data_IF_578696536165
#
_entry.id   IF_578696536165
#
_cell.length_a   1.000
_cell.length_b   1.000
_cell.length_c   1.000
_cell.angle_alpha   90.00
_cell.angle_beta   90.00
_cell.angle_gamma   90.00
#
_symmetry.space_group_name_H-M   'P 1'
#
loop_
_entity.id
_entity.type
_entity.pdbx_description
1 polymer ?
#
# COMPACT_ATOMS: atom_id res chain seq x y z
N UNK A 1 -14.35 3.99 -20.93
CA UNK A 1 -13.79 4.00 -19.37
C UNK A 1 -14.91 3.34 -18.81
N UNK A 2 -14.69 2.46 -17.68
CA UNK A 2 -15.94 2.60 -16.76
C UNK A 2 -16.56 3.63 -15.94
N UNK A 3 -17.53 3.73 -15.46
CA UNK A 3 -18.00 4.76 -15.03
C UNK A 3 -17.64 5.09 -13.38
N UNK A 4 -17.34 6.32 -12.59
CA UNK A 4 -16.82 6.45 -11.78
C UNK A 4 -17.39 5.79 -10.66
N UNK A 5 -16.60 5.56 -9.62
CA UNK A 5 -16.93 5.00 -8.46
C UNK A 5 -17.01 5.82 -7.29
N UNK A 6 -18.39 6.59 -7.13
CA UNK A 6 -18.42 7.77 -6.27
C UNK A 6 -17.87 7.11 -4.82
N UNK A 7 -17.06 6.40 -4.52
CA UNK A 7 -16.73 6.18 -2.85
C UNK A 7 -15.12 6.58 -2.41
N UNK A 8 -15.02 6.59 -1.29
CA UNK A 8 -13.27 6.70 -0.66
C UNK A 8 -12.50 5.26 -0.78
N UNK A 9 -11.51 4.80 -0.77
CA UNK A 9 -10.97 3.94 -1.53
C UNK A 9 -10.77 2.98 0.49
N UNK A 10 -10.70 3.44 1.47
CA UNK A 10 -11.00 3.70 2.61
C UNK A 10 -12.16 2.74 3.13
N UNK A 11 -13.62 3.75 2.28
CA UNK A 11 -14.60 3.07 2.70
C UNK A 11 -14.89 1.22 2.30
N UNK A 12 -14.81 0.86 0.82
CA UNK A 12 -14.32 0.02 0.32
C UNK A 12 -13.56 -1.01 1.18
N UNK A 13 -12.56 -0.69 1.94
CA UNK A 13 -11.95 -1.62 2.97
C UNK A 13 -12.78 -1.89 4.24
N UNK A 14 -13.01 -0.59 4.77
CA UNK A 14 -14.00 -0.41 6.50
C UNK A 14 -15.23 -1.30 5.84
N UNK A 15 -15.91 -1.40 4.44
CA UNK A 15 -16.90 -2.41 4.34
C UNK A 15 -16.75 -3.87 4.39
N UNK A 16 -15.27 -4.06 4.33
CA UNK A 16 -14.99 -5.17 4.72
C UNK A 16 -14.61 -5.46 5.86
N UNK A 17 -13.53 -4.84 6.56
CA UNK A 17 -13.35 -4.74 8.09
C UNK A 17 -14.83 -5.07 8.60
N UNK A 18 -16.06 -4.59 8.91
CA UNK A 18 -16.89 -5.06 9.14
C UNK A 18 -17.81 -6.12 9.14
N UNK A 19 -17.35 -6.34 7.63
CA UNK A 19 -17.95 -7.83 7.31
C UNK A 19 -17.43 -9.05 7.59
N UNK A 20 -16.50 -9.06 7.83
CA UNK A 20 -15.46 -10.00 7.79
C UNK A 20 -14.23 -10.15 9.09
N UNK A 21 -14.39 -9.51 10.08
CA UNK A 21 -13.41 -8.99 11.24
C UNK A 21 -12.31 -10.07 11.65
N UNK A 22 -12.98 -11.16 11.24
CA UNK A 22 -11.97 -12.58 11.83
C UNK A 22 -11.15 -12.84 10.44
N UNK A 23 -11.42 -12.83 9.73
CA UNK A 23 -10.45 -12.80 8.06
C UNK A 23 -9.43 -12.42 8.43
N UNK A 24 -8.10 -12.71 7.69
CA UNK A 24 -7.06 -12.68 7.77
C UNK A 24 -6.82 -11.23 6.71
N UNK A 25 -6.05 -10.41 7.46
CA UNK A 25 -5.78 -8.83 6.50
C UNK A 25 -4.67 -8.62 5.78
N UNK A 26 -3.56 -9.19 6.93
CA UNK A 26 -2.41 -8.90 6.62
C UNK A 26 -1.42 -10.03 7.29
N UNK A 27 -0.93 -10.47 6.26
CA UNK A 27 0.25 -11.23 6.66
C UNK A 27 1.82 -10.97 6.48
N UNK A 28 2.49 -10.42 7.39
CA UNK A 28 3.45 -9.93 6.99
C UNK A 28 4.80 -10.94 7.69
N UNK A 29 6.05 -10.35 7.29
CA UNK A 29 7.21 -10.58 7.84
C UNK A 29 6.92 -10.39 9.50
N UNK A 30 6.58 -9.09 9.80
CA UNK A 30 6.81 -8.54 11.28
C UNK A 30 5.37 -8.98 11.93
N UNK A 31 4.68 -9.63 11.48
CA UNK A 31 3.30 -10.70 12.14
C UNK A 31 2.19 -10.44 11.23
N UNK A 32 1.00 -10.80 11.99
CA UNK A 32 -0.27 -10.84 11.18
C UNK A 32 -1.24 -10.10 11.43
N UNK A 33 -1.93 -9.85 10.72
CA UNK A 33 -3.55 -8.89 11.61
C UNK A 33 -4.83 -9.39 10.55
N UNK A 34 -5.71 -9.60 11.44
CA UNK A 34 -6.65 -9.90 10.97
C UNK A 34 -8.00 -8.58 10.76
N UNK A 35 -8.61 -8.69 9.64
CA UNK A 35 -9.47 -7.63 9.27
C UNK A 35 -9.96 -6.69 10.65
N UNK A 36 -10.40 -7.11 11.98
CA UNK A 36 -10.74 -6.57 12.87
C UNK A 36 -9.89 -5.67 13.93
N UNK A 37 -8.71 -5.91 13.40
CA UNK A 37 -7.31 -5.83 14.41
C UNK A 37 -7.01 -4.26 13.31
N UNK A 38 -6.84 -4.52 11.92
CA UNK A 38 -6.25 -3.98 10.96
C UNK A 38 -7.24 -2.45 11.40
N UNK A 39 -8.82 -2.63 11.56
CA UNK A 39 -9.51 -1.51 11.99
C UNK A 39 -9.19 -0.97 12.51
N UNK A 40 -8.92 -1.48 14.07
CA UNK A 40 -8.28 -0.82 15.54
C UNK A 40 -7.16 -0.14 15.30
N UNK A 41 -6.71 -0.57 14.79
CA UNK A 41 -4.82 -0.06 14.17
C UNK A 41 -5.04 1.13 13.75
N UNK A 42 -5.71 0.84 12.46
CA UNK A 42 -5.85 1.97 11.40
C UNK A 42 -6.66 3.03 12.21
N UNK A 43 -7.70 2.95 12.95
CA UNK A 43 -8.22 4.01 13.59
C UNK A 43 -7.95 4.65 14.42
N UNK A 44 -7.06 4.10 15.24
CA UNK A 44 -6.05 4.77 16.23
C UNK A 44 -5.12 5.81 16.01
N UNK A 45 -4.49 5.00 14.59
CA UNK A 45 -3.54 6.05 13.93
C UNK A 45 -4.14 7.05 13.31
N UNK A 46 -5.55 7.14 12.51
CA UNK A 46 -6.32 8.15 11.91
C UNK A 46 -6.45 8.95 13.10
N UNK A 47 -7.21 9.14 14.06
CA UNK A 47 -7.71 9.72 15.26
C UNK A 47 -6.04 10.79 15.46
N UNK A 48 -4.42 9.94 15.68
CA UNK A 48 -3.87 10.62 16.19
C UNK A 48 -3.44 11.58 15.18
N UNK A 49 -3.77 10.84 13.73
CA UNK A 49 -3.52 12.02 12.70
C UNK A 49 -4.35 13.14 12.76
N UNK A 50 -5.39 13.32 12.51
CA UNK A 50 -6.24 13.92 12.95
C UNK A 50 -5.97 15.22 14.06
N UNK A 51 -5.60 14.85 15.10
CA UNK A 51 -4.96 15.79 15.98
C UNK A 51 -3.56 16.38 15.84
N UNK A 52 -2.47 16.15 14.74
CA UNK A 52 -1.70 16.51 14.23
C UNK A 52 -2.59 17.82 12.86
N UNK A 53 -3.52 17.45 12.72
CA UNK A 53 -3.98 18.40 11.64
C UNK A 53 -3.81 17.72 10.03
N UNK A 54 -3.84 16.37 10.34
CA UNK A 54 -4.45 15.47 9.15
C UNK A 54 -5.74 15.61 8.72
N UNK A 55 -5.95 15.93 7.32
CA UNK A 55 -7.68 16.33 6.93
C UNK A 55 -7.75 15.96 5.36
N UNK A 56 -8.64 16.61 4.53
CA UNK A 56 -9.11 16.48 3.26
C UNK A 56 -7.93 17.35 2.50
N UNK A 57 -7.08 16.82 1.71
CA UNK A 57 -6.12 17.84 0.78
C UNK A 57 -5.16 18.09 1.40
N UNK A 58 -4.39 17.01 2.72
CA UNK A 58 -3.02 17.57 3.61
C UNK A 58 -2.06 16.44 2.83
N UNK A 59 -0.98 16.48 2.39
CA UNK A 59 -0.44 15.26 1.97
C UNK A 59 0.64 14.97 3.29
N UNK A 60 0.45 13.36 3.31
CA UNK A 60 1.36 12.83 4.82
C UNK A 60 2.35 11.86 4.04
N UNK A 61 3.66 12.48 4.08
CA UNK A 61 5.12 11.44 3.90
C UNK A 61 4.92 10.27 3.98
N UNK A 62 4.95 9.36 3.74
CA UNK A 62 5.57 7.84 3.94
C UNK A 62 6.87 7.37 3.57
N UNK A 63 7.87 7.59 4.86
CA UNK A 63 8.94 6.83 4.33
C UNK A 63 9.59 5.56 5.24
N UNK A 64 8.05 4.81 5.16
CA UNK A 64 8.27 3.19 5.70
C UNK A 64 9.15 2.10 5.11
N UNK A 65 10.19 0.95 6.08
CA UNK A 65 10.05 -0.47 5.05
C UNK A 65 8.83 -0.37 4.93
N UNK A 66 8.71 -2.28 4.32
CA UNK A 66 7.56 -2.97 4.15
C UNK A 66 7.64 -4.09 5.56
N UNK A 67 6.36 -3.96 6.06
CA UNK A 67 5.40 -4.45 7.46
C UNK A 67 3.92 -4.09 7.22
N UNK A 68 3.64 -4.40 8.20
CA UNK A 68 2.07 -4.81 8.38
C UNK A 68 2.12 -3.11 9.02
N UNK A 69 2.62 -2.50 9.45
CA UNK A 69 2.57 -0.91 9.97
C UNK A 69 2.30 0.15 8.61
N UNK A 70 3.34 -0.47 7.67
CA UNK A 70 3.43 0.45 6.50
C UNK A 70 1.45 0.51 5.70
N UNK A 71 1.17 -0.87 5.60
CA UNK A 71 0.19 -0.97 5.31
C UNK A 71 -0.98 -0.33 6.50
N UNK A 72 -0.77 -0.24 7.71
CA UNK A 72 -1.48 0.58 8.53
C UNK A 72 -1.61 2.01 8.68
N UNK A 73 -0.57 2.49 8.27
CA UNK A 73 0.04 3.73 8.22
C UNK A 73 -0.72 4.30 6.96
N UNK A 74 -0.61 3.61 5.63
CA UNK A 74 -1.69 3.86 4.38
C UNK A 74 -3.08 4.45 4.77
N UNK A 75 -3.63 3.15 5.15
CA UNK A 75 -5.29 3.19 6.02
C UNK A 75 -5.65 3.87 6.73
N UNK A 76 -4.46 4.89 7.36
CA UNK A 76 -4.70 5.89 8.85
C UNK A 76 -4.57 6.90 8.21
N UNK A 77 -3.79 7.42 6.77
CA UNK A 77 -3.98 8.25 6.22
C UNK A 77 -5.04 8.99 5.48
N UNK A 78 -5.79 8.15 5.48
CA UNK A 78 -6.85 7.77 4.10
C UNK A 78 -7.91 8.09 4.88
N UNK A 79 -8.02 7.59 6.47
CA UNK A 79 -9.51 7.53 7.14
C UNK A 79 -9.25 8.86 8.03
N UNK A 80 -7.56 9.58 7.76
CA UNK A 80 -8.19 10.71 8.74
C UNK A 80 -7.81 11.84 7.29
N UNK A 81 -8.56 11.57 6.28
CA UNK A 81 -8.80 12.48 4.87
C UNK A 81 -7.33 12.96 4.49
N UNK A 82 -6.54 12.43 4.63
CA UNK A 82 -4.94 13.10 3.75
C UNK A 82 -4.38 12.15 2.89
N UNK A 83 -3.88 12.61 2.26
CA UNK A 83 -3.21 11.67 1.01
C UNK A 83 -1.89 11.34 1.06
N UNK A 84 -1.71 10.30 0.44
CA UNK A 84 -0.60 9.11 1.05
C UNK A 84 0.72 9.57 0.20
N UNK A 85 1.91 9.90 0.52
CA UNK A 85 2.89 10.49 -0.34
C UNK A 85 4.20 9.69 -0.36
N UNK A 86 4.42 8.39 -1.04
CA UNK A 86 5.34 7.53 -0.60
C UNK A 86 6.66 7.96 -0.86
N UNK A 87 7.82 8.40 0.27
CA UNK A 87 9.13 8.70 -0.61
C UNK A 87 10.26 7.91 -0.43
N UNK A 88 9.81 6.93 -0.22
CA UNK A 88 10.88 5.92 -0.39
C UNK A 88 12.17 5.88 0.08
N UNK A 89 12.40 4.67 1.08
CA UNK A 89 12.82 4.28 2.12
C UNK A 89 14.81 4.27 1.05
N UNK A 90 15.09 3.99 -0.09
CA UNK A 90 16.03 4.18 -0.38
C UNK A 90 16.41 5.69 -1.46
N UNK A 91 15.62 6.02 -1.37
CA UNK A 91 15.78 7.55 -1.74
C UNK A 91 17.28 8.51 -1.37
N UNK A 92 17.85 9.48 -1.78
CA UNK A 92 18.82 10.44 -1.05
C UNK A 92 17.89 11.14 -0.64
N UNK A 93 17.98 11.83 0.72
CA UNK A 93 17.68 12.90 1.26
C UNK A 93 17.24 14.16 0.57
N UNK A 94 18.28 14.44 -0.10
CA UNK A 94 17.62 15.66 -1.13
C UNK A 94 16.53 15.35 -2.03
N UNK A 95 16.30 14.64 -2.50
CA UNK A 95 15.35 14.05 -3.08
C UNK A 95 13.82 13.81 -2.14
N UNK A 96 13.75 12.91 -1.12
CA UNK A 96 12.81 13.60 -0.03
C UNK A 96 12.39 14.35 0.30
N UNK A 97 13.58 15.83 0.78
CA UNK A 97 13.54 17.26 1.32
C UNK A 97 12.68 17.82 0.18
N UNK A 98 13.06 17.39 -1.33
CA UNK A 98 12.10 18.22 -2.41
C UNK A 98 10.82 18.26 -2.83
N UNK A 99 10.35 16.81 -2.31
CA UNK A 99 9.18 16.49 -2.13
C UNK A 99 8.35 16.63 -1.45
N UNK A 100 9.16 16.43 -0.40
CA UNK A 100 8.13 17.49 1.28
C UNK A 100 7.90 19.09 1.15
N UNK A 101 9.00 19.40 0.53
CA UNK A 101 9.06 20.74 0.14
C UNK A 101 7.97 20.92 -1.04
N UNK A 102 7.32 20.24 -1.75
CA UNK A 102 6.97 20.64 -3.31
C UNK A 102 5.40 20.18 -2.64
N UNK A 103 5.32 19.35 -1.74
CA UNK A 103 3.95 18.65 -1.10
C UNK A 103 3.28 19.38 0.10
N UNK A 104 4.49 20.39 0.09
CA UNK A 104 4.10 21.06 1.69
C UNK A 104 3.56 20.38 3.20
N UNK A 105 4.14 19.20 2.71
CA UNK A 105 3.92 17.84 4.08
C UNK A 105 3.98 18.06 5.26
N UNK A 106 3.14 18.26 6.00
CA UNK A 106 3.01 19.08 7.73
C UNK A 106 3.65 17.83 8.57
N UNK A 107 3.46 16.58 8.02
CA UNK A 107 4.05 15.17 9.08
C UNK A 107 4.50 14.26 7.62
N UNK A 108 5.67 13.55 8.29
CA UNK A 108 6.10 12.07 7.70
C UNK A 108 6.20 11.17 8.41
N UNK A 109 5.57 9.79 7.95
CA UNK A 109 5.31 8.65 8.82
C UNK A 109 6.66 7.59 8.33
N UNK A 110 7.07 7.43 9.64
CA UNK A 110 8.44 6.58 9.25
C UNK A 110 8.15 5.75 10.45
N UNK A 111 9.51 4.65 10.16
CA UNK A 111 9.90 3.62 11.10
C UNK A 111 10.82 4.11 12.15
N UNK A 112 10.88 3.18 13.30
CA UNK A 112 12.04 3.65 14.28
C UNK A 112 13.44 3.24 13.61
N UNK A 113 13.77 2.67 12.88
CA UNK A 113 15.26 2.95 11.62
C UNK A 113 15.47 4.13 10.69
N UNK A 114 14.09 4.74 10.14
CA UNK A 114 14.49 5.38 9.45
C UNK A 114 14.14 7.16 10.09
N UNK A 115 14.04 7.19 11.02
CA UNK A 115 13.64 8.89 12.18
C UNK A 115 15.02 9.43 11.96
N UNK A 116 16.00 8.60 12.54
CA UNK A 116 17.36 9.36 12.83
C UNK A 116 18.02 9.99 11.31
N UNK A 117 17.39 9.07 10.33
CA UNK A 117 18.05 9.56 8.82
C UNK A 117 17.47 11.04 8.43
N UNK A 118 16.47 11.30 8.54
CA UNK A 118 15.31 11.68 8.56
C UNK A 118 15.04 13.23 9.34
N UNK A 119 16.11 12.76 10.16
CA UNK A 119 15.72 14.21 11.57
C UNK A 119 16.06 15.35 11.19
N UNK A 120 17.03 15.66 9.99
CA UNK A 120 17.32 17.06 9.24
C UNK A 120 16.11 17.33 8.71
N UNK A 121 15.17 16.68 8.20
CA UNK A 121 13.58 17.33 7.65
C UNK A 121 12.88 17.89 8.28
N UNK A 122 13.12 18.31 9.77
CA UNK A 122 12.21 18.24 11.33
C UNK A 122 11.93 20.02 11.58
N UNK A 123 12.90 20.58 10.35
CA UNK A 123 12.58 22.35 10.68
C UNK A 123 11.17 22.81 9.84
N UNK A 124 10.78 22.03 9.30
CA UNK A 124 9.54 22.45 8.72
C UNK A 124 8.29 21.59 9.15
N UNK A 125 8.55 19.64 9.30
CA UNK A 125 7.48 18.67 9.04
C UNK A 125 8.05 17.97 10.31
N UNK A 126 6.97 17.66 10.79
CA UNK A 126 6.98 16.82 12.06
C UNK A 126 7.33 15.39 11.38
N UNK A 127 7.52 13.99 12.36
CA UNK A 127 8.31 12.83 12.08
C UNK A 127 7.09 12.27 13.19
N UNK A 128 6.84 11.24 12.45
CA UNK A 128 5.86 10.08 13.34
C UNK A 128 6.53 8.46 13.41
N UNK A 129 7.36 8.05 14.23
CA UNK A 129 7.53 6.71 14.39
C UNK A 129 6.44 5.49 14.32
N UNK A 130 6.00 5.57 13.48
CA UNK A 130 4.53 3.89 13.55
C UNK A 130 4.79 3.15 14.32
N UNK A 131 5.78 2.28 14.37
CA UNK A 131 5.98 1.14 15.15
C UNK A 131 6.25 1.36 16.63
N UNK A 132 6.89 2.38 16.71
CA UNK A 132 6.62 3.20 17.92
C UNK A 132 5.46 4.11 19.03
N UNK A 133 4.80 4.41 17.79
CA UNK A 133 3.47 4.73 18.35
C UNK A 133 2.70 3.36 18.80
N UNK A 134 2.86 2.59 18.52
CA UNK A 134 2.21 1.06 19.13
C UNK A 134 2.36 0.57 20.10
N UNK A 135 3.92 0.95 20.22
CA UNK A 135 4.52 0.46 21.26
C UNK A 135 4.46 1.17 22.74
N UNK A 136 3.79 2.54 22.55
CA UNK A 136 3.53 2.80 23.70
C UNK A 136 2.22 3.24 24.16
N UNK A 137 1.98 2.25 25.44
CA UNK A 137 1.12 2.00 26.64
C UNK A 137 0.36 2.86 26.64
N UNK A 138 0.84 4.44 26.61
CA UNK A 138 0.04 5.77 26.86
C UNK A 138 -0.86 6.42 26.06
N UNK A 139 -0.41 5.97 24.91
CA UNK A 139 -1.35 5.92 23.44
C UNK A 139 -2.94 5.62 23.68
N UNK A 140 -3.70 6.46 23.93
CA UNK A 140 -5.07 6.58 24.37
C UNK A 140 -5.84 4.95 23.02
N UNK A 141 -6.49 4.25 24.04
CA UNK A 141 -7.53 3.01 23.27
C UNK A 141 -8.03 4.08 22.88
N UNK A 142 -8.50 3.78 21.80
CA UNK A 142 -9.58 4.96 20.66
C UNK A 142 -10.78 4.03 20.37
N UNK A 143 -11.37 3.32 21.49
CA UNK A 143 -12.35 2.56 21.01
C UNK A 143 -13.76 2.63 21.55
N UNK A 144 -13.74 4.34 22.23
CA UNK A 144 -14.61 5.22 22.74
C UNK A 144 -14.67 6.33 21.77
N UNK A 145 -14.01 6.69 20.83
CA UNK A 145 -13.97 7.87 20.10
C UNK A 145 -14.93 7.76 19.48
N UNK A 146 -16.53 8.79 18.86
CA UNK A 146 -17.26 8.72 17.78
C UNK A 146 -16.59 8.57 16.27
N UNK A 147 -17.68 8.07 15.51
CA UNK A 147 -16.79 8.21 13.98
C UNK A 147 -16.13 9.31 13.96
N UNK A 148 -14.74 8.67 13.47
CA UNK A 148 -13.94 9.48 12.11
C UNK A 148 -14.79 10.10 11.32
N UNK A 149 -15.04 11.55 11.48
CA UNK A 149 -15.92 12.12 10.36
C UNK A 149 -15.30 13.27 9.93
N UNK A 150 -14.21 12.94 9.49
CA UNK A 150 -13.29 13.50 8.03
C UNK A 150 -14.62 14.04 6.89
N UNK A 151 -15.26 14.85 6.57
CA UNK A 151 -16.02 14.97 5.40
C UNK A 151 -14.87 14.39 4.11
N UNK A 152 -14.66 13.46 4.26
CA UNK A 152 -13.74 13.04 2.99
C UNK A 152 -14.71 12.70 1.31
N UNK A 153 -14.17 13.15 0.50
CA UNK A 153 -15.08 12.97 -0.61
C UNK A 153 -14.12 11.87 -2.00
N UNK A 154 -15.30 11.40 -2.57
CA UNK A 154 -14.63 10.58 -4.18
C UNK A 154 -13.39 11.72 -4.86
N UNK A 155 -13.59 13.32 -4.75
CA UNK A 155 -12.71 13.86 -5.45
C UNK A 155 -11.45 14.50 -4.77
N UNK A 156 -11.27 14.16 -3.42
CA UNK A 156 -10.24 14.50 -3.06
C UNK A 156 -8.97 13.36 -3.19
N UNK A 157 -7.75 14.14 -3.06
CA UNK A 157 -6.34 13.92 -3.51
C UNK A 157 -6.42 12.22 -2.39
N UNK A 158 -6.36 10.82 -2.78
CA UNK A 158 -6.30 9.95 -1.93
C UNK A 158 -4.35 9.56 -2.09
N UNK A 159 -3.72 9.80 -3.03
CA UNK A 159 -1.98 9.55 -3.54
C UNK A 159 -1.32 10.32 -4.34
N UNK A 160 0.00 10.49 -3.91
CA UNK A 160 0.78 11.46 -4.92
C UNK A 160 1.86 10.32 -5.27
N UNK A 161 1.88 9.93 -5.99
CA UNK A 161 3.01 9.20 -7.01
C UNK A 161 4.08 10.28 -7.77
N UNK A 162 5.55 10.77 -6.86
CA UNK A 162 6.45 11.15 -7.84
C UNK A 162 7.21 10.53 -8.57
N UNK A 163 7.15 11.05 -10.04
CA UNK A 163 7.81 9.88 -11.26
C UNK A 163 8.67 10.81 -11.63
N UNK A 164 9.83 10.36 -12.04
CA UNK A 164 10.92 10.91 -12.73
C UNK A 164 10.22 12.10 -13.79
N UNK A 165 10.26 13.23 -13.86
CA UNK A 165 9.70 14.14 -15.23
C UNK A 165 10.78 14.24 -16.47
N UNK A 166 10.58 14.38 -17.34
CA UNK A 166 11.18 14.13 -18.89
C UNK A 166 12.25 15.53 -18.51
N UNK A 167 11.72 16.85 -17.83
CA UNK A 167 12.66 17.87 -16.91
C UNK A 167 14.04 18.16 -16.04
N UNK A 168 13.96 16.46 -15.66
CA UNK A 168 14.74 16.03 -13.93
C UNK A 168 14.46 16.42 -13.26
N UNK A 169 13.18 17.44 -13.29
CA UNK A 169 12.41 17.39 -11.61
C UNK A 169 11.61 16.36 -11.59
N UNK A 170 11.63 15.74 -10.26
CA UNK A 170 9.99 15.02 -9.95
C UNK A 170 8.65 15.84 -10.37
N UNK A 171 7.96 14.82 -10.72
CA UNK A 171 6.59 15.54 -10.54
C UNK A 171 5.67 14.69 -9.80
N UNK A 172 4.55 15.33 -9.07
CA UNK A 172 3.75 14.03 -8.42
C UNK A 172 2.55 14.40 -9.14
N UNK A 173 1.96 12.66 -9.20
CA UNK A 173 0.85 12.49 -9.85
C UNK A 173 0.02 12.57 -8.90
N UNK A 174 -0.73 13.36 -8.70
CA UNK A 174 -2.40 13.05 -8.09
C UNK A 174 -3.27 12.44 -8.78
N UNK A 175 -3.55 11.27 -7.28
CA UNK A 175 -4.67 10.49 -7.97
C UNK A 175 -6.02 10.60 -6.63
N UNK A 176 -6.94 10.87 -7.30
CA UNK A 176 -8.22 11.06 -6.73
C UNK A 176 -9.12 9.65 -5.80
N UNK A 177 -9.62 9.99 -5.09
CA UNK A 177 -10.29 8.39 -4.52
C UNK A 177 -11.12 7.46 -5.09
N UNK A 178 -12.02 8.40 -6.13
CA UNK A 178 -12.65 7.56 -7.42
C UNK A 178 -12.17 7.40 -8.45
N UNK A 179 -10.96 7.47 -8.88
CA UNK A 179 -10.72 6.88 -10.07
C UNK A 179 -9.67 5.72 -9.29
N UNK A 180 -9.11 5.78 -8.29
CA UNK A 180 -8.86 4.67 -7.60
C UNK A 180 -9.36 3.55 -7.45
N UNK A 181 -10.75 3.98 -6.87
CA UNK A 181 -11.79 2.98 -6.40
C UNK A 181 -12.37 1.92 -7.43
N UNK A 182 -12.41 2.94 -8.67
CA UNK A 182 -13.05 3.13 -10.04
C UNK A 182 -12.20 1.33 -10.52
N UNK A 183 -10.73 1.60 -10.36
CA UNK A 183 -9.90 0.65 -10.66
C UNK A 183 -9.74 -0.93 -9.99
N UNK A 184 -10.08 -0.07 -9.00
CA UNK A 184 -9.78 -1.40 -7.85
C UNK A 184 -11.27 -2.22 -8.49
N UNK A 185 -12.04 -2.24 -8.06
CA UNK A 185 -13.54 -2.98 -8.89
C UNK A 185 -13.40 -3.24 -10.00
N UNK A 186 -12.66 -2.50 -11.31
CA UNK A 186 -12.26 -2.38 -12.77
C UNK A 186 -11.30 -4.16 -12.96
N UNK A 187 -10.01 -3.91 -12.23
CA UNK A 187 -9.24 -5.13 -12.07
C UNK A 187 -8.97 -6.22 -11.19
N UNK A 188 -10.15 -5.66 -10.43
CA UNK A 188 -9.94 -6.77 -9.32
C UNK A 188 -10.72 -8.26 -9.51
N UNK A 189 -11.82 -7.62 -10.17
CA UNK A 189 -12.84 -8.96 -11.06
C UNK A 189 -11.98 -9.62 -12.27
N UNK A 190 -11.16 -8.82 -12.75
CA UNK A 190 -10.48 -9.12 -14.08
C UNK A 190 -9.44 -10.29 -13.50
N UNK A 191 -8.24 -9.68 -12.18
CA UNK A 191 -7.36 -10.58 -11.69
C UNK A 191 -8.54 -12.09 -10.92
N UNK A 192 -9.66 -12.42 -10.71
CA UNK A 192 -10.53 -12.85 -9.96
C UNK A 192 -9.74 -13.10 -9.05
N UNK A 193 -9.72 -11.94 -8.12
CA UNK A 193 -9.77 -11.77 -6.82
C UNK A 193 -10.66 -12.41 -6.06
N UNK A 194 -10.65 -13.36 -4.79
CA UNK A 194 -12.13 -13.51 -3.99
C UNK A 194 -11.54 -13.68 -2.54
N UNK A 195 -12.37 -13.69 -1.82
CA UNK A 195 -11.72 -13.27 -0.26
C UNK A 195 -11.08 -14.34 0.70
N UNK A 196 -10.62 -15.74 0.29
CA UNK A 196 -9.82 -16.51 1.05
C UNK A 196 -8.62 -16.41 -0.29
N UNK A 197 -8.38 -15.48 -1.12
CA UNK A 197 -6.76 -15.29 -1.79
C UNK A 197 -5.82 -14.84 -0.97
N UNK A 198 -4.90 -14.65 -1.36
CA UNK A 198 -3.69 -14.18 -0.87
C UNK A 198 -2.27 -13.67 -1.87
N UNK A 199 -2.52 -12.33 -1.76
CA UNK A 199 -1.68 -10.90 -2.82
C UNK A 199 -0.09 -10.87 -2.66
N UNK A 200 0.58 -11.09 -3.52
CA UNK A 200 1.97 -10.32 -2.71
C UNK A 200 2.14 -9.09 -2.81
N UNK A 201 2.68 -8.41 -1.76
CA UNK A 201 3.09 -6.97 -1.67
C UNK A 201 4.83 -6.96 -2.58
N UNK A 202 4.58 -6.56 -3.69
CA UNK A 202 6.18 -6.82 -4.45
C UNK A 202 6.10 -5.24 -4.89
N UNK A 203 5.44 -4.84 -5.28
CA UNK A 203 5.93 -3.18 -5.11
C UNK A 203 6.27 -2.44 -4.62
N UNK A 204 7.85 -1.88 -4.70
CA UNK A 204 8.03 -0.13 -3.72
C UNK A 204 6.82 0.41 -3.75
N UNK A 205 6.72 1.08 -2.35
CA UNK A 205 5.63 1.91 -2.15
C UNK A 205 5.99 3.23 -3.08
N UNK A 206 6.78 3.41 -3.18
CA UNK A 206 6.93 4.50 -4.73
C UNK A 206 6.32 4.50 -6.18
N UNK A 207 6.15 3.48 -6.13
CA UNK A 207 5.39 2.71 -7.32
C UNK A 207 3.79 2.84 -7.28
N UNK A 208 2.71 3.06 -8.10
CA UNK A 208 1.81 2.75 -7.83
C UNK A 208 1.04 1.62 -8.08
N UNK A 209 1.70 0.77 -8.73
CA UNK A 209 1.90 -0.57 -8.48
C UNK A 209 1.25 -1.33 -6.65
N UNK A 210 1.96 -0.98 -6.11
CA UNK A 210 1.69 -1.02 -4.61
C UNK A 210 0.85 -0.33 -3.96
N UNK A 211 -0.47 0.55 -4.86
CA UNK A 211 -1.64 0.67 -4.65
C UNK A 211 -2.76 -0.41 -4.72
N UNK A 212 -2.46 -0.60 -6.28
CA UNK A 212 -3.33 -1.67 -6.67
C UNK A 212 -2.51 -3.00 -5.52
N UNK A 213 -2.13 -3.40 -5.16
CA UNK A 213 -1.88 -4.34 -4.57
C UNK A 213 -2.19 -4.51 -3.04
N UNK A 214 -2.19 -3.34 -2.36
CA UNK A 214 -2.43 -3.15 -1.09
C UNK A 214 -4.25 -2.82 -1.14
N UNK A 215 -4.53 -1.90 -1.89
CA UNK A 215 -6.18 -1.43 -1.72
C UNK A 215 -6.98 -2.68 -2.59
N UNK A 216 -6.63 -3.30 -3.56
CA UNK A 216 -6.93 -4.14 -4.38
C UNK A 216 -7.35 -5.54 -3.40
N UNK A 217 -6.52 -5.82 -2.70
CA UNK A 217 -6.78 -6.79 -2.30
C UNK A 217 -7.15 -6.97 -0.98
N UNK A 218 -7.70 -5.95 -0.19
CA UNK A 218 -8.60 -5.52 1.35
C UNK A 218 -9.68 -4.82 0.70
N UNK A 219 -10.11 -4.57 -0.45
CA UNK A 219 -11.17 -3.79 -0.43
C UNK A 219 -11.91 -5.09 -1.40
N UNK A 220 -11.47 -6.58 -1.48
CA UNK A 220 -12.16 -7.60 -2.02
C UNK A 220 -12.27 -8.53 -1.26
N UNK A 221 -11.62 -8.23 0.25
CA UNK A 221 -11.52 -8.99 1.68
C UNK A 221 -10.28 -10.57 1.63
N UNK A 222 -9.37 -10.11 0.47
CA UNK A 222 -8.42 -11.02 0.88
C UNK A 222 -7.42 -10.60 1.71
N UNK A 223 -6.53 -11.33 1.09
CA UNK A 223 -5.30 -11.29 2.22
C UNK A 223 -3.45 -10.66 1.99
N UNK A 224 -3.32 -9.43 1.95
CA UNK A 224 -1.83 -8.82 1.55
C UNK A 224 -1.02 -9.38 2.45
N UNK A 225 -0.25 -10.15 2.13
CA UNK A 225 1.47 -11.06 2.21
C UNK A 225 2.60 -9.86 1.75
N UNK A 226 2.99 -9.44 3.12
CA UNK A 226 4.20 -8.31 2.74
C UNK A 226 5.32 -9.27 3.19
N UNK A 227 6.47 -9.40 2.49
CA UNK A 227 7.56 -9.74 2.62
C UNK A 227 8.98 -8.74 3.24
N UNK A 228 9.87 -9.21 3.74
CA UNK A 228 10.98 -8.09 4.44
C UNK A 228 11.48 -7.78 3.28
N UNK A 229 12.32 -6.65 3.26
CA UNK A 229 12.93 -6.18 2.14
C UNK A 229 14.27 -7.80 1.62
N UNK A 230 14.82 -8.62 2.44
CA UNK A 230 15.76 -9.65 2.22
C UNK A 230 14.98 -10.83 1.84
N UNK A 231 13.61 -10.60 2.00
CA UNK A 231 12.67 -11.86 1.59
C UNK A 231 12.41 -11.60 -0.17
N UNK A 232 12.07 -10.42 -0.45
CA UNK A 232 11.68 -9.57 -1.23
C UNK A 232 12.50 -9.51 -2.41
N UNK A 233 14.31 -9.42 -2.55
CA UNK A 233 15.18 -9.05 -3.42
C UNK A 233 16.02 -10.72 -3.07
N UNK A 234 16.07 -11.70 -2.81
CA UNK A 234 16.87 -12.51 -2.59
C UNK A 234 16.17 -13.83 -1.98
N UNK A 235 14.73 -13.84 -1.90
CA UNK A 235 14.11 -15.08 -1.49
C UNK A 235 12.84 -15.37 -2.04
N UNK A 236 12.40 -14.17 -3.08
CA UNK A 236 11.31 -14.26 -3.43
C UNK A 236 10.37 -15.72 -4.29
N UNK A 237 11.05 -16.34 -4.87
CA UNK A 237 10.24 -17.87 -5.18
C UNK A 237 10.08 -18.58 -3.45
N UNK A 238 11.07 -18.98 -2.52
CA UNK A 238 10.50 -19.51 -1.14
C UNK A 238 9.43 -18.73 -0.47
N UNK A 239 9.49 -17.04 -0.44
CA UNK A 239 8.54 -16.53 0.31
C UNK A 239 7.05 -16.32 -0.43
N UNK A 240 7.22 -16.64 -1.84
CA UNK A 240 5.51 -16.80 -2.42
C UNK A 240 5.02 -18.15 -1.54
N UNK A 241 5.60 -19.17 -1.52
CA UNK A 241 5.60 -20.63 -1.44
C UNK A 241 4.98 -20.47 0.15
N UNK A 242 6.40 -20.02 1.22
CA UNK A 242 5.89 -20.15 2.61
C UNK A 242 4.38 -19.21 2.36
N UNK A 243 4.82 -18.01 2.40
CA UNK A 243 3.19 -17.20 2.36
C UNK A 243 2.02 -17.66 1.70
N UNK A 244 2.13 -18.86 0.84
CA UNK A 244 1.13 -19.48 -0.08
C UNK A 244 0.16 -18.52 -0.56
N UNK A 245 0.78 -17.42 -1.35
CA UNK A 245 0.27 -16.48 -2.35
C UNK A 245 -0.52 -17.35 -3.59
N UNK A 246 -1.99 -17.00 -3.85
CA UNK A 246 -2.42 -17.45 -4.72
C UNK A 246 -2.10 -16.75 -6.07
N UNK A 247 -2.60 -14.71 -5.94
CA UNK A 247 -2.11 -14.02 -6.82
C UNK A 247 -0.70 -13.33 -6.89
N UNK A 248 -0.41 -13.18 -7.88
CA UNK A 248 1.34 -12.42 -7.70
C UNK A 248 1.20 -11.26 -8.75
N UNK A 249 1.64 -10.25 -7.97
CA UNK A 249 2.08 -9.32 -9.48
C UNK A 249 2.82 -8.33 -9.30
N UNK A 250 4.07 -8.87 -10.51
CA UNK A 250 5.52 -8.88 -11.05
C UNK A 250 5.97 -8.34 -12.22
N UNK A 251 6.83 -7.66 -12.58
CA UNK A 251 7.53 -7.43 -13.75
C UNK A 251 8.16 -8.15 -14.49
N UNK A 252 7.79 -8.31 -16.02
CA UNK A 252 8.39 -10.00 -16.42
C UNK A 252 9.82 -9.90 -16.05
N UNK A 253 10.44 -9.38 -15.73
CA UNK A 253 12.02 -9.75 -15.26
C UNK A 253 11.94 -10.55 -14.59
N UNK A 254 11.16 -9.92 -12.89
CA UNK A 254 11.04 -10.80 -11.77
C UNK A 254 10.11 -11.89 -11.79
N UNK A 255 9.56 -12.18 -12.73
CA UNK A 255 8.39 -13.75 -12.85
C UNK A 255 9.64 -14.38 -13.51
N UNK A 256 10.69 -14.34 -14.45
CA UNK A 256 11.70 -14.90 -15.27
C UNK A 256 12.33 -15.25 -14.05
N UNK A 257 12.60 -15.13 -12.87
CA UNK A 257 13.55 -15.84 -11.82
C UNK A 257 12.42 -16.66 -10.74
N UNK A 258 11.09 -16.29 -10.56
CA UNK A 258 10.31 -17.31 -9.79
C UNK A 258 10.35 -18.59 -10.90
N UNK A 259 10.26 -19.74 -10.09
CA UNK A 259 10.20 -21.11 -10.44
C UNK A 259 8.72 -21.15 -9.92
N UNK A 260 7.37 -21.90 -10.79
CA UNK A 260 6.40 -21.82 -10.82
C UNK A 260 5.91 -23.33 -10.37
N UNK A 261 6.70 -24.30 -10.36
CA UNK A 261 7.09 -25.38 -9.86
C UNK A 261 6.93 -25.47 -8.43
N UNK A 262 8.00 -24.54 -7.83
CA UNK A 262 7.86 -23.79 -6.16
C UNK A 262 7.07 -23.09 -5.61
N UNK A 263 6.15 -23.06 -6.13
CA UNK A 263 5.12 -21.55 -5.94
C UNK A 263 4.06 -22.48 -6.40
N UNK A 264 3.26 -23.29 -6.28
CA UNK A 264 2.68 -24.19 -6.67
C UNK A 264 1.03 -23.55 -6.40
N UNK A 265 1.07 -22.58 -5.54
CA UNK A 265 -0.07 -22.15 -5.04
C UNK A 265 -0.82 -20.83 -5.72
N UNK A 266 0.00 -20.43 -6.68
CA UNK A 266 0.04 -18.61 -7.64
C UNK A 266 -0.49 -19.82 -8.89
N UNK A 267 -1.97 -19.14 -8.52
CA UNK A 267 -2.79 -19.53 -9.73
C UNK A 267 -2.73 -18.67 -10.84
N UNK A 268 -2.60 -17.29 -10.51
CA UNK A 268 -3.00 -16.08 -11.06
C UNK A 268 -1.36 -15.30 -11.06
N UNK A 269 -0.76 -15.05 -12.15
CA UNK A 269 0.80 -14.22 -12.36
C UNK A 269 -0.34 -12.91 -13.37
N UNK A 270 -0.03 -11.71 -12.43
CA UNK A 270 -0.07 -10.14 -13.28
C UNK A 270 1.26 -10.18 -13.75
N UNK A 271 0.87 -9.70 -14.76
CA UNK A 271 2.47 -8.87 -15.14
C UNK A 271 2.25 -7.39 -15.75
N UNK A 272 2.92 -6.34 -15.34
CA UNK A 272 2.86 -5.25 -15.37
C UNK A 272 4.13 -4.31 -15.16
N UNK A 273 4.74 -3.11 -15.85
CA UNK A 273 5.40 -2.62 -15.81
C UNK A 273 6.73 -2.04 -16.29
N UNK A 274 6.44 -3.52 -17.46
CA UNK A 274 7.49 -3.48 -18.48
C UNK A 274 6.14 -4.59 -19.69
N UNK A 275 7.15 -4.89 -20.98
CA UNK A 275 7.05 -5.39 -21.83
C UNK A 275 7.39 -6.75 -21.58
N UNK A 276 6.09 -7.60 -21.53
CA UNK A 276 5.96 -9.03 -21.19
C UNK A 276 6.61 -9.52 -22.60
N UNK A 277 7.77 -10.68 -22.13
CA UNK A 277 8.60 -11.42 -22.73
C UNK A 277 7.76 -12.80 -22.70
N UNK A 278 8.41 -13.31 -23.70
CA UNK A 278 7.49 -14.33 -24.58
C UNK A 278 7.76 -15.94 -23.89
N UNK A 279 9.44 -15.80 -22.97
CA UNK A 279 9.21 -17.17 -22.27
C UNK A 279 9.12 -17.16 -20.90
N UNK A 280 8.31 -16.05 -20.06
CA UNK A 280 7.91 -15.96 -19.54
C UNK A 280 6.63 -16.45 -19.49
N UNK A 281 5.58 -16.27 -20.61
CA UNK A 281 4.46 -17.15 -20.63
C UNK A 281 4.58 -17.89 -20.93
N UNK A 282 5.45 -18.90 -22.09
CA UNK A 282 5.82 -20.36 -22.20
C UNK A 282 6.19 -20.95 -20.20
N UNK A 283 6.79 -20.21 -19.87
CA UNK A 283 6.82 -21.04 -18.31
C UNK A 283 6.37 -21.12 -17.17
N UNK A 284 4.86 -19.78 -17.61
CA UNK A 284 3.91 -20.15 -16.40
C UNK A 284 2.93 -20.59 -16.96
N UNK A 285 2.43 -20.54 -18.36
CA UNK A 285 0.79 -20.67 -18.96
C UNK A 285 -0.02 -22.31 -18.32
N UNK A 286 1.30 -23.13 -18.12
CA UNK A 286 0.94 -24.28 -17.59
C UNK A 286 0.36 -24.51 -16.12
N UNK A 287 0.91 -23.54 -15.01
CA UNK A 287 1.01 -23.33 -13.56
C UNK A 287 -0.23 -22.03 -13.28
N UNK A 288 -0.76 -20.98 -14.26
CA UNK A 288 -1.17 -20.01 -13.84
C UNK A 288 -2.04 -19.33 -14.71
N UNK A 289 -2.88 -18.85 -14.30
CA UNK A 289 -3.69 -17.68 -15.55
C UNK A 289 -2.43 -16.39 -15.54
N UNK A 290 -2.15 -16.07 -16.73
CA UNK A 290 -1.35 -15.09 -17.10
C UNK A 290 -2.33 -13.98 -17.69
N UNK A 291 -1.62 -12.66 -16.74
CA UNK A 291 -2.76 -11.67 -16.98
C UNK A 291 -1.33 -10.21 -17.61
N UNK A 292 -1.10 -10.04 -18.57
CA UNK A 292 -0.58 -8.80 -19.31
C UNK A 292 -1.64 -7.74 -18.70
N UNK A 293 -0.93 -6.38 -17.86
CA UNK A 293 -1.84 -5.44 -17.45
C UNK A 293 -1.25 -4.61 -17.31
N UNK A 294 -1.56 -3.39 -18.13
CA UNK A 294 -0.73 -1.72 -18.93
C UNK A 294 -1.76 -0.72 -18.03
N UNK A 295 -0.85 0.30 -17.46
CA UNK A 295 -1.12 1.31 -17.16
C UNK A 295 -0.03 2.65 -17.40
N UNK A 296 -0.42 3.78 -17.73
CA UNK A 296 0.69 5.03 -17.75
C UNK A 296 1.56 5.36 -16.26
#
# INVERSE_FOLDING_TARGET
>A
MPQPVERCVHDLVLDKMAAQPTAPAISAWDGEMTYGELEVASRRLAHHLLERGVGPEVMVGLCMDKSKWGVVAMLAILRAGGAVVPLGVQHPLSRIQGIVNDTAAPLVLVDRSHEQRLAELTAHTQLLAVDSFFDDPSTVDTTTFDELCPSVRPEHVAWVIYTSGSTGTPKGVMLEHSAIATSILGHGHAFGIKPHDRLSQFAAYTFDVAIQEITTTLALGACICVPSEDDRVNRLTPYLAEARVTIATLTSTVAALVQPQDTPTVRTLVLMGEAVQAKVVDQWIEHADIINAYGP
#
